data_IF_880898919230
#
_entry.id   IF_880898919230
#
_cell.length_a   1.000
_cell.length_b   1.000
_cell.length_c   1.000
_cell.angle_alpha   90.00
_cell.angle_beta   90.00
_cell.angle_gamma   90.00
#
_symmetry.space_group_name_H-M   'P 1'
#
loop_
_entity.id
_entity.type
_entity.pdbx_description
1 polymer ?
#
# COMPACT_ATOMS: atom_id res chain seq x y z
N UNK A 1 26.02 -11.93 -7.78
CA UNK A 1 24.72 -12.49 -6.75
C UNK A 1 24.32 -14.05 -7.48
N UNK A 2 24.29 -15.01 -6.50
CA UNK A 2 23.26 -16.24 -7.00
C UNK A 2 22.25 -16.17 -6.24
N UNK A 3 21.61 -16.32 -7.59
CA UNK A 3 19.62 -16.19 -7.16
C UNK A 3 19.58 -18.46 -6.90
N UNK A 4 18.84 -17.72 -5.66
CA UNK A 4 18.46 -19.17 -5.18
C UNK A 4 17.01 -19.39 -5.85
N UNK A 5 16.25 -20.27 -6.38
CA UNK A 5 14.81 -20.68 -6.97
C UNK A 5 14.33 -21.99 -5.82
N UNK A 6 13.15 -21.94 -5.40
CA UNK A 6 12.62 -22.57 -5.00
C UNK A 6 11.02 -22.77 -5.27
N UNK A 7 10.36 -23.90 -6.03
CA UNK A 7 9.16 -24.03 -6.05
C UNK A 7 8.27 -25.41 -5.16
N UNK A 8 7.53 -25.32 -5.14
CA UNK A 8 6.55 -26.54 -4.45
C UNK A 8 5.80 -27.40 -5.48
N UNK A 9 5.55 -28.67 -4.68
CA UNK A 9 5.66 -30.15 -5.63
C UNK A 9 4.47 -30.16 -6.93
N UNK A 10 3.24 -29.07 -6.55
CA UNK A 10 2.02 -28.88 -7.51
C UNK A 10 2.21 -28.55 -8.21
N UNK A 11 3.82 -27.59 -8.64
CA UNK A 11 3.91 -26.33 -9.57
C UNK A 11 4.59 -27.11 -10.93
N UNK A 12 3.11 -26.76 -11.91
CA UNK A 12 3.74 -27.83 -13.33
C UNK A 12 3.82 -26.54 -14.13
N UNK A 13 4.10 -27.02 -15.74
CA UNK A 13 4.62 -25.91 -16.30
C UNK A 13 3.33 -25.01 -17.02
N UNK A 14 2.30 -25.11 -16.55
CA UNK A 14 1.35 -23.64 -16.67
C UNK A 14 2.01 -22.19 -16.29
N UNK A 15 2.57 -22.79 -14.77
CA UNK A 15 3.35 -21.64 -14.29
C UNK A 15 4.82 -21.06 -15.04
N UNK A 16 4.83 -21.85 -16.23
CA UNK A 16 6.95 -21.50 -16.87
C UNK A 16 6.83 -20.00 -16.93
N UNK A 17 5.65 -19.22 -17.48
CA UNK A 17 5.44 -18.01 -18.04
C UNK A 17 5.56 -17.06 -16.38
N UNK A 18 5.15 -17.96 -15.54
CA UNK A 18 4.72 -16.32 -14.88
C UNK A 18 6.46 -16.72 -13.83
N UNK A 19 7.00 -17.73 -14.09
CA UNK A 19 8.27 -18.40 -13.25
C UNK A 19 9.55 -17.46 -13.98
N UNK A 20 9.48 -17.12 -15.24
CA UNK A 20 10.28 -16.93 -16.32
C UNK A 20 10.49 -14.98 -15.79
N UNK A 21 9.02 -14.65 -15.86
CA UNK A 21 8.82 -13.37 -15.37
C UNK A 21 8.91 -12.88 -14.16
N UNK A 22 9.10 -13.66 -13.40
CA UNK A 22 9.36 -13.12 -11.85
C UNK A 22 11.35 -13.55 -11.84
N UNK A 23 11.74 -14.28 -12.53
CA UNK A 23 13.35 -14.31 -12.41
C UNK A 23 14.00 -13.30 -13.35
N UNK A 24 13.47 -12.33 -13.81
CA UNK A 24 13.69 -11.71 -14.94
C UNK A 24 13.33 -10.22 -14.12
N UNK A 25 12.32 -10.46 -13.16
CA UNK A 25 12.04 -8.83 -12.59
C UNK A 25 12.97 -8.91 -10.98
N UNK A 26 13.36 -10.22 -10.41
CA UNK A 26 14.68 -10.14 -9.10
C UNK A 26 15.97 -10.00 -10.05
N UNK A 27 15.70 -10.39 -11.17
CA UNK A 27 17.55 -10.03 -11.72
C UNK A 27 17.91 -9.02 -12.58
N UNK A 28 16.64 -8.11 -13.04
CA UNK A 28 16.96 -6.86 -13.40
C UNK A 28 16.64 -5.72 -12.36
N UNK A 29 16.37 -6.15 -11.02
CA UNK A 29 16.20 -5.46 -9.73
C UNK A 29 16.88 -5.56 -9.05
N UNK A 30 18.23 -5.43 -8.52
CA UNK A 30 19.10 -5.28 -7.31
C UNK A 30 18.87 -4.96 -6.02
N UNK A 31 17.47 -4.38 -6.46
CA UNK A 31 17.16 -3.64 -4.56
C UNK A 31 16.27 -4.81 -4.44
N UNK A 32 15.79 -5.82 -5.00
CA UNK A 32 14.72 -6.76 -4.50
C UNK A 32 15.73 -7.90 -3.95
N UNK A 33 15.06 -8.27 -2.83
CA UNK A 33 16.07 -9.45 -2.19
C UNK A 33 15.36 -11.18 -2.21
N UNK A 34 13.95 -10.94 -2.40
CA UNK A 34 13.27 -11.79 -2.68
C UNK A 34 12.13 -11.45 -3.07
N UNK A 35 11.28 -12.73 -4.22
CA UNK A 35 10.16 -12.13 -5.03
C UNK A 35 9.47 -14.15 -4.98
N UNK A 36 7.54 -14.19 -4.62
CA UNK A 36 7.27 -15.24 -4.56
C UNK A 36 5.89 -14.98 -5.28
N UNK A 37 5.67 -15.70 -5.46
CA UNK A 37 4.37 -16.27 -6.06
C UNK A 37 3.49 -17.00 -5.48
N UNK A 38 2.52 -16.88 -5.55
CA UNK A 38 1.06 -17.39 -4.32
C UNK A 38 -0.34 -17.43 -4.77
N UNK A 39 -0.91 -18.95 -5.18
CA UNK A 39 -2.56 -19.17 -5.54
C UNK A 39 -2.80 -19.21 -4.34
N UNK A 40 -4.03 -18.72 -3.58
CA UNK A 40 -5.01 -19.24 -3.19
C UNK A 40 -4.51 -19.26 -1.54
N UNK A 41 -3.50 -18.25 -1.09
CA UNK A 41 -2.69 -18.43 0.08
C UNK A 41 -1.66 -19.48 0.13
N UNK A 42 -1.39 -20.09 -0.99
CA UNK A 42 -0.56 -20.82 -0.86
C UNK A 42 0.99 -20.77 -1.68
N UNK A 43 1.80 -20.94 -1.23
CA UNK A 43 3.11 -20.73 -2.00
C UNK A 43 2.98 -21.69 -3.37
N UNK A 44 3.57 -20.53 -4.39
CA UNK A 44 4.06 -21.77 -5.29
C UNK A 44 5.55 -21.90 -5.92
N UNK A 45 5.96 -20.72 -5.86
CA UNK A 45 7.24 -20.49 -6.16
C UNK A 45 7.83 -19.39 -5.72
N UNK A 46 9.22 -19.04 -5.40
CA UNK A 46 9.92 -18.20 -5.24
C UNK A 46 11.23 -18.25 -5.52
N UNK A 47 11.93 -16.41 -5.64
CA UNK A 47 13.46 -16.46 -5.76
C UNK A 47 13.94 -15.67 -4.65
N UNK A 48 15.18 -15.97 -4.06
CA UNK A 48 15.81 -14.72 -3.27
C UNK A 48 17.30 -14.82 -3.72
N UNK A 49 17.50 -13.42 -3.99
CA UNK A 49 18.71 -13.25 -4.13
C UNK A 49 20.26 -12.94 -2.57
N UNK A 50 19.19 -14.00 -1.39
CA UNK A 50 19.62 -13.95 -0.36
C UNK A 50 20.50 -15.04 0.01
N UNK A 51 21.96 -14.79 0.44
CA UNK A 51 22.47 -16.17 0.78
C UNK A 51 21.92 -16.88 2.30
N UNK A 52 22.89 -18.09 2.37
CA UNK A 52 22.08 -18.38 3.68
C UNK A 52 22.88 -18.04 5.15
N UNK A 53 21.76 -17.36 6.31
CA UNK A 53 22.86 -16.91 7.08
C UNK A 53 23.62 -18.12 7.81
N UNK A 54 25.10 -17.81 8.20
CA UNK A 54 25.47 -18.62 9.45
C UNK A 54 24.71 -19.21 10.47
N UNK A 55 24.44 -20.76 10.74
CA UNK A 55 23.84 -21.11 11.71
C UNK A 55 24.01 -20.13 13.10
N UNK A 56 23.13 -19.58 13.68
CA UNK A 56 22.72 -19.31 15.02
C UNK A 56 22.89 -20.56 15.84
N UNK A 57 23.85 -20.29 17.19
CA UNK A 57 23.95 -21.23 17.90
C UNK A 57 22.38 -21.63 18.83
N UNK A 58 21.13 -21.08 18.86
CA UNK A 58 20.13 -21.18 19.27
C UNK A 58 19.12 -21.60 18.18
N UNK A 59 19.75 -21.77 16.67
CA UNK A 59 18.19 -21.94 15.97
C UNK A 59 18.06 -23.61 16.17
N UNK A 60 16.86 -23.64 16.13
CA UNK A 60 15.85 -24.43 15.81
C UNK A 60 16.00 -25.65 14.86
N UNK A 61 16.14 -26.80 15.32
CA UNK A 61 15.99 -27.27 13.58
C UNK A 61 14.78 -27.47 12.66
N UNK A 62 15.11 -26.66 11.34
CA UNK A 62 13.88 -26.96 10.62
C UNK A 62 13.72 -24.97 10.19
N UNK A 63 13.64 -24.31 11.15
CA UNK A 63 13.74 -22.71 10.36
C UNK A 63 14.90 -22.24 9.48
N UNK A 64 15.01 -22.64 8.25
CA UNK A 64 15.24 -21.49 7.67
C UNK A 64 15.10 -20.36 7.25
N UNK A 65 15.91 -19.40 7.04
CA UNK A 65 15.50 -18.07 6.41
C UNK A 65 13.95 -17.93 4.98
N UNK A 66 14.17 -19.28 4.51
CA UNK A 66 13.45 -19.25 2.97
C UNK A 66 11.71 -20.02 3.79
N UNK A 67 11.79 -20.76 4.79
CA UNK A 67 10.92 -21.32 5.04
C UNK A 67 9.90 -20.22 6.05
N UNK A 68 10.75 -19.02 6.71
CA UNK A 68 9.96 -18.08 7.25
C UNK A 68 9.66 -16.56 6.56
N UNK A 69 10.17 -16.88 4.85
CA UNK A 69 10.01 -15.88 3.83
C UNK A 69 8.55 -16.54 3.63
N UNK A 70 8.29 -18.16 3.07
CA UNK A 70 7.37 -18.47 2.78
C UNK A 70 6.26 -18.40 3.82
N UNK A 71 6.51 -18.34 5.17
CA UNK A 71 5.17 -18.30 5.46
C UNK A 71 4.71 -17.09 6.39
N UNK A 72 5.31 -16.00 6.17
CA UNK A 72 5.42 -14.50 5.94
C UNK A 72 4.50 -13.84 4.36
N UNK A 73 4.95 -14.74 3.61
CA UNK A 73 4.09 -14.24 2.28
C UNK A 73 2.44 -14.79 2.59
N UNK A 74 2.49 -16.23 2.88
CA UNK A 74 0.91 -16.90 3.20
C UNK A 74 0.49 -16.04 4.29
N UNK A 75 1.05 -15.46 5.68
CA UNK A 75 0.23 -14.88 6.79
C UNK A 75 -0.29 -13.55 5.82
N UNK A 76 0.77 -13.13 5.24
CA UNK A 76 0.60 -11.14 4.56
C UNK A 76 -0.66 -11.64 3.62
N UNK A 77 -1.04 -12.56 2.35
CA UNK A 77 -2.27 -12.72 1.59
C UNK A 77 -3.37 -13.30 2.66
N UNK A 78 -3.24 -13.69 3.23
CA UNK A 78 -4.32 -14.01 4.53
C UNK A 78 -4.74 -12.94 4.92
N UNK A 79 -3.74 -12.08 5.60
CA UNK A 79 -4.31 -10.44 5.72
C UNK A 79 -4.53 -9.37 4.79
N UNK A 80 -4.51 -9.63 3.56
CA UNK A 80 -4.55 -8.79 2.42
C UNK A 80 -6.18 -9.07 2.07
N UNK A 81 -6.30 -10.61 2.48
CA UNK A 81 -8.09 -10.99 1.98
C UNK A 81 -8.71 -10.83 2.83
N UNK A 82 -8.17 -10.54 4.09
CA UNK A 82 -8.88 -9.95 4.74
C UNK A 82 -9.38 -8.19 4.80
N UNK A 83 -8.04 -7.56 4.34
CA UNK A 83 -8.63 -6.17 4.39
C UNK A 83 -9.40 -6.09 3.03
N UNK A 84 -8.83 -6.32 1.93
CA UNK A 84 -9.78 -6.73 0.75
C UNK A 84 -11.59 -6.52 0.70
N UNK A 85 -11.94 -7.56 1.77
CA UNK A 85 -13.49 -7.63 2.56
C UNK A 85 -13.80 -6.51 3.18
N UNK A 86 -13.23 -5.40 4.02
CA UNK A 86 -13.36 -4.92 4.73
C UNK A 86 -13.61 -3.43 3.78
N UNK A 87 -12.75 -3.34 3.25
CA UNK A 87 -12.75 -2.25 1.83
C UNK A 87 -13.63 -2.24 0.85
N UNK A 88 -14.07 -3.22 0.74
CA UNK A 88 -15.22 -3.47 -0.15
C UNK A 88 -16.86 -3.20 0.29
N UNK A 89 -16.73 -2.69 1.27
CA UNK A 89 -17.98 -2.69 2.23
C UNK A 89 -18.43 -1.05 1.68
N UNK A 90 -17.53 0.19 1.28
CA UNK A 90 -17.94 1.07 0.49
C UNK A 90 -17.78 0.98 -0.93
N UNK A 91 -17.38 0.36 -1.67
CA UNK A 91 -17.41 0.67 -3.10
C UNK A 91 -16.18 1.28 -3.22
N UNK A 92 -14.86 0.56 -3.02
CA UNK A 92 -13.56 1.24 -3.28
C UNK A 92 -13.32 0.41 -4.43
N UNK A 93 -13.22 -0.62 -4.64
CA UNK A 93 -13.31 -2.08 -5.95
C UNK A 93 -12.40 -2.51 -4.61
N UNK A 94 -11.75 -3.59 -5.38
CA UNK A 94 -11.00 -4.84 -4.93
C UNK A 94 -9.91 -3.89 -3.95
N UNK A 95 -8.41 -4.56 -3.02
CA UNK A 95 -7.65 -4.51 -3.15
C UNK A 95 -6.84 -5.37 -3.78
N UNK A 96 -5.64 -4.44 -4.82
CA UNK A 96 -5.33 -4.43 -6.19
C UNK A 96 -3.39 -4.56 -5.23
N UNK A 97 -3.02 -3.47 -4.37
CA UNK A 97 -1.20 -3.75 -3.82
C UNK A 97 -1.57 -3.57 -2.37
N UNK A 98 -0.52 -3.89 -1.67
CA UNK A 98 -0.36 -3.57 -0.19
C UNK A 98 1.08 -2.98 -0.22
N UNK A 99 1.39 -2.66 0.72
CA UNK A 99 3.13 -1.80 0.72
C UNK A 99 3.47 -2.01 2.20
N UNK A 100 4.16 -2.42 2.79
CA UNK A 100 4.63 -2.34 4.13
C UNK A 100 5.71 -1.68 4.39
N UNK A 101 6.30 -0.49 4.76
CA UNK A 101 7.55 -0.26 5.23
C UNK A 101 7.71 -0.13 6.64
N UNK A 102 8.80 -1.15 7.17
CA UNK A 102 9.06 -0.56 8.75
C UNK A 102 10.21 -0.03 8.55
N UNK A 103 10.79 0.24 9.75
CA UNK A 103 12.61 0.76 9.82
C UNK A 103 13.36 0.33 9.18
N UNK A 104 13.26 -1.40 8.74
CA UNK A 104 14.66 -2.03 8.33
C UNK A 104 14.35 -2.90 7.14
N UNK A 105 13.11 -2.62 6.50
CA UNK A 105 12.70 -3.09 5.21
C UNK A 105 11.43 -2.63 4.48
N UNK A 106 11.13 -3.29 3.39
CA UNK A 106 9.79 -3.18 2.98
C UNK A 106 9.21 -4.07 2.03
N UNK A 107 7.88 -4.55 2.34
CA UNK A 107 6.81 -5.79 1.78
C UNK A 107 5.82 -5.02 0.89
N UNK A 108 5.97 -5.72 -0.56
CA UNK A 108 5.09 -5.46 -1.35
C UNK A 108 3.94 -6.95 -1.89
N UNK A 109 3.24 -6.52 -1.63
CA UNK A 109 2.18 -7.54 -2.12
C UNK A 109 0.96 -7.36 -3.30
N UNK A 110 1.16 -7.86 -4.43
CA UNK A 110 0.56 -7.46 -5.48
C UNK A 110 -0.85 -8.55 -5.92
N UNK A 111 -1.92 -8.00 -6.51
CA UNK A 111 -2.66 -8.80 -6.81
C UNK A 111 -2.33 -9.03 -8.33
N UNK A 112 -2.62 -10.20 -8.73
CA UNK A 112 -2.37 -10.28 -10.21
C UNK A 112 -3.67 -10.08 -10.99
N UNK A 113 -4.47 -11.42 -10.37
CA UNK A 113 -5.95 -11.74 -10.43
C UNK A 113 -5.98 -12.23 -8.89
N UNK A 114 -7.97 -11.87 -8.84
CA UNK A 114 -8.75 -12.43 -7.22
C UNK A 114 -7.53 -13.83 -7.30
N UNK A 115 -6.97 -13.78 -5.63
CA UNK A 115 -6.60 -14.85 -5.15
C UNK A 115 -4.83 -15.15 -5.61
N UNK A 116 -4.70 -14.65 -6.67
CA UNK A 116 -3.07 -14.80 -7.54
C UNK A 116 -2.19 -13.62 -6.72
N UNK A 117 -1.43 -13.47 -6.10
CA UNK A 117 -0.36 -12.31 -5.14
C UNK A 117 0.88 -13.00 -5.65
N UNK A 118 1.64 -11.80 -5.83
CA UNK A 118 3.31 -11.45 -6.29
C UNK A 118 3.51 -10.83 -4.82
N UNK A 119 4.26 -11.62 -4.12
CA UNK A 119 4.88 -11.09 -2.85
C UNK A 119 6.32 -10.41 -3.19
N UNK A 120 6.83 -8.94 -3.21
CA UNK A 120 8.37 -8.87 -2.80
C UNK A 120 8.67 -8.56 -1.40
N UNK A 121 10.10 -8.79 -1.44
CA UNK A 121 10.89 -8.10 -0.36
C UNK A 121 12.18 -7.39 -0.78
N UNK A 122 12.04 -6.05 0.50
CA UNK A 122 13.50 -5.46 0.49
C UNK A 122 13.90 -5.32 2.09
N UNK A 123 15.34 -5.81 2.22
CA UNK A 123 15.66 -4.99 3.44
C UNK A 123 16.91 -4.39 3.61
N UNK A 124 17.18 -3.63 4.75
CA UNK A 124 18.99 -3.33 4.87
C UNK A 124 19.44 -3.67 5.50
N UNK A 125 20.42 -4.79 4.24
CA UNK A 125 21.46 -5.32 4.40
C UNK A 125 23.03 -4.92 4.58
N UNK A 126 22.90 -3.81 3.82
CA UNK A 126 23.89 -2.87 4.06
C UNK A 126 24.26 -1.77 5.13
N UNK A 127 23.11 -1.99 5.92
CA UNK A 127 23.64 -0.28 6.95
C UNK A 127 23.10 0.99 5.91
N UNK A 128 22.09 1.02 5.17
CA UNK A 128 21.81 1.81 4.44
C UNK A 128 21.22 3.06 5.10
N UNK A 129 21.16 2.48 6.29
CA UNK A 129 20.25 3.46 6.52
C UNK A 129 18.17 3.59 6.80
N UNK A 130 17.47 4.73 6.84
CA UNK A 130 15.84 4.34 6.96
C UNK A 130 16.01 4.26 5.30
N UNK A 131 15.13 3.01 5.19
CA UNK A 131 14.41 3.06 4.24
C UNK A 131 13.42 3.43 3.10
N UNK A 132 12.90 4.18 4.17
CA UNK A 132 11.30 5.07 4.39
C UNK A 132 12.11 6.64 3.06
N UNK A 133 11.31 6.12 2.13
CA UNK A 133 11.59 7.41 1.34
C UNK A 133 13.33 7.22 0.37
N UNK A 134 13.54 5.48 0.39
CA UNK A 134 14.65 5.41 -0.15
C UNK A 134 15.10 4.65 -1.38
N UNK A 135 15.34 4.77 -2.74
CA UNK A 135 15.57 4.82 -3.81
C UNK A 135 14.82 3.36 -3.84
N UNK A 136 15.64 2.76 -3.87
CA UNK A 136 16.15 1.06 -3.97
C UNK A 136 14.59 0.41 -3.44
N UNK A 137 13.50 1.26 -2.57
CA UNK A 137 12.30 0.31 -2.34
C UNK A 137 11.11 1.00 -3.37
N UNK A 138 11.59 2.41 -3.66
CA UNK A 138 11.09 2.83 -4.78
C UNK A 138 11.01 1.88 -6.74
N UNK A 139 12.32 1.50 -6.23
CA UNK A 139 12.90 0.51 -7.50
C UNK A 139 12.20 -0.72 -7.24
N UNK A 140 12.30 -1.09 -6.19
CA UNK A 140 11.52 -2.76 -6.05
C UNK A 140 9.84 -3.06 -6.17
N UNK A 141 9.44 -1.72 -5.23
CA UNK A 141 7.81 -0.91 -5.62
C UNK A 141 7.58 -1.52 -6.92
N UNK A 142 8.29 -0.81 -7.97
CA UNK A 142 7.84 -0.64 -9.29
C UNK A 142 7.88 -1.57 -10.01
N UNK A 143 9.34 -2.51 -9.51
CA UNK A 143 9.53 -3.35 -10.40
C UNK A 143 8.34 -4.75 -10.11
N UNK A 144 7.73 -4.95 -8.77
CA UNK A 144 6.51 -5.62 -8.39
C UNK A 144 5.34 -5.14 -8.93
N UNK A 145 5.26 -4.00 -8.71
CA UNK A 145 3.91 -3.42 -9.60
C UNK A 145 4.06 -4.14 -10.96
N UNK A 146 5.26 -3.84 -11.75
CA UNK A 146 5.20 -3.83 -13.31
C UNK A 146 5.41 -5.50 -13.59
N UNK A 147 5.65 -6.36 -12.79
CA UNK A 147 5.29 -7.73 -12.92
C UNK A 147 3.84 -7.80 -12.84
N UNK A 148 3.34 -7.74 -11.63
CA UNK A 148 1.59 -7.99 -11.47
C UNK A 148 1.04 -7.73 -12.87
N UNK A 149 1.37 -6.23 -13.54
CA UNK A 149 0.75 -5.96 -14.72
C UNK A 149 1.19 -6.79 -15.99
N UNK A 150 2.42 -7.12 -15.47
CA UNK A 150 2.86 -7.96 -17.08
C UNK A 150 1.96 -9.62 -17.00
N UNK A 151 1.92 -10.02 -15.91
CA UNK A 151 1.29 -11.32 -15.44
C UNK A 151 0.07 -11.37 -15.74
N UNK A 152 -0.76 -10.12 -15.63
CA UNK A 152 -1.82 -9.91 -15.81
C UNK A 152 -2.62 -9.82 -17.42
N UNK A 153 -1.05 -9.21 -18.37
CA UNK A 153 -1.26 -8.82 -19.72
C UNK A 153 -1.45 -10.32 -20.22
N UNK A 154 -0.63 -11.17 -19.71
CA UNK A 154 -0.68 -12.74 -20.18
C UNK A 154 -2.09 -13.41 -20.12
N UNK A 155 -2.80 -13.04 -19.40
CA UNK A 155 -4.38 -13.84 -18.97
C UNK A 155 -4.93 -12.41 -20.11
N UNK A 156 -4.57 -11.31 -21.14
CA UNK A 156 -5.37 -10.65 -21.62
C UNK A 156 -6.16 -9.66 -20.70
N UNK A 157 -5.95 -9.43 -19.66
CA UNK A 157 -6.32 -8.36 -18.67
C UNK A 157 -5.49 -6.92 -18.93
N UNK A 158 -6.08 -5.92 -18.30
CA UNK A 158 -5.70 -4.65 -18.51
C UNK A 158 -4.97 -4.31 -17.17
N UNK A 159 -4.20 -3.51 -17.25
CA UNK A 159 -3.15 -2.87 -15.96
C UNK A 159 -4.42 -2.39 -14.65
N UNK A 160 -4.20 -2.50 -13.64
CA UNK A 160 -4.87 -2.00 -12.32
C UNK A 160 -3.95 -0.09 -11.89
N UNK A 161 -2.84 -0.18 -12.49
CA UNK A 161 -2.06 0.75 -11.97
C UNK A 161 -1.56 0.70 -11.00
N UNK A 162 -1.30 -0.69 -10.06
CA UNK A 162 -0.43 -0.48 -9.02
C UNK A 162 0.66 0.60 -8.66
N UNK A 163 0.19 1.56 -7.59
CA UNK A 163 0.99 2.59 -7.04
C UNK A 163 0.77 3.75 -8.00
N UNK A 164 -0.02 4.00 -8.86
CA UNK A 164 -0.64 4.77 -9.98
C UNK A 164 0.95 5.09 -10.44
N UNK A 165 1.38 4.51 -10.89
CA UNK A 165 3.37 4.34 -11.42
C UNK A 165 2.69 4.52 -13.02
N UNK A 166 2.23 4.08 -13.68
CA UNK A 166 1.40 3.98 -15.36
C UNK A 166 1.00 5.62 -15.62
N UNK A 167 0.30 6.66 -14.63
CA UNK A 167 -0.29 7.40 -14.51
C UNK A 167 0.46 8.93 -14.04
N UNK A 168 1.61 8.49 -13.21
CA UNK A 168 1.95 9.49 -12.94
C UNK A 168 2.87 10.69 -13.38
N UNK A 169 3.01 10.65 -15.01
CA UNK A 169 3.34 11.78 -15.81
C UNK A 169 2.59 12.37 -16.45
N UNK A 170 1.04 11.61 -16.67
CA UNK A 170 0.15 11.63 -17.64
C UNK A 170 -1.46 11.80 -17.09
N UNK A 171 -1.63 12.61 -15.93
CA UNK A 171 -2.60 12.10 -15.01
C UNK A 171 -4.08 13.36 -15.76
N UNK A 172 -4.78 12.73 -16.40
CA UNK A 172 -6.18 13.29 -16.63
C UNK A 172 -6.74 14.37 -15.86
N UNK A 173 -6.62 15.84 -16.24
CA UNK A 173 -7.50 16.53 -15.74
C UNK A 173 -8.89 16.20 -15.02
N UNK A 174 -9.42 16.28 -13.95
CA UNK A 174 -10.62 15.98 -13.55
C UNK A 174 -11.39 16.33 -14.06
N UNK A 175 -12.84 16.41 -14.32
CA UNK A 175 -14.19 17.31 -15.20
C UNK A 175 -14.65 18.23 -14.48
N UNK A 176 -13.94 19.17 -14.60
CA UNK A 176 -14.55 20.69 -14.35
C UNK A 176 -15.19 21.59 -15.55
N UNK A 177 -16.89 21.15 -15.16
CA UNK A 177 -17.36 21.89 -16.49
C UNK A 177 -18.92 21.74 -15.95
N UNK A 178 -19.52 22.84 -16.71
CA UNK A 178 -21.35 23.48 -16.41
C UNK A 178 -22.38 22.36 -16.35
N UNK A 179 -21.90 20.81 -16.79
CA UNK A 179 -22.83 19.67 -16.71
C UNK A 179 -22.97 19.31 -15.06
N UNK A 180 -21.94 19.40 -14.19
CA UNK A 180 -22.01 19.35 -12.54
C UNK A 180 -22.72 20.04 -11.89
N UNK A 181 -23.18 21.31 -12.77
CA UNK A 181 -23.34 22.65 -11.94
C UNK A 181 -25.37 22.14 -11.88
N UNK A 182 -26.12 21.69 -12.94
CA UNK A 182 -27.52 21.29 -12.88
C UNK A 182 -27.95 20.86 -11.85
N UNK A 183 -27.29 20.08 -10.65
CA UNK A 183 -27.79 19.47 -9.76
C UNK A 183 -26.96 19.94 -8.04
N UNK A 184 -26.23 20.97 -8.60
CA UNK A 184 -25.48 21.53 -6.93
C UNK A 184 -26.75 22.36 -6.81
N UNK A 185 -27.51 22.59 -5.54
CA UNK A 185 -27.76 24.30 -4.94
C UNK A 185 -26.74 24.77 -4.47
N UNK A 186 -26.67 26.05 -5.74
CA UNK A 186 -25.98 26.98 -4.79
C UNK A 186 -26.35 27.28 -3.64
N UNK A 187 -24.70 27.09 -2.79
CA UNK A 187 -25.02 27.64 -1.16
C UNK A 187 -23.76 26.94 -0.52
N UNK A 188 -23.11 26.70 -1.19
CA UNK A 188 -21.60 26.61 -0.09
C UNK A 188 -20.49 26.86 -1.36
N UNK A 189 -19.54 28.21 -0.47
CA UNK A 189 -18.25 27.68 -1.22
C UNK A 189 -17.54 26.16 -1.30
N UNK A 190 -17.02 25.55 -1.42
CA UNK A 190 -16.78 23.95 -1.83
C UNK A 190 -15.18 24.67 -0.81
N UNK A 191 -15.20 24.80 0.40
CA UNK A 191 -14.05 24.82 0.98
C UNK A 191 -14.31 22.84 1.90
N UNK A 192 -12.87 22.42 2.27
CA UNK A 192 -12.55 21.20 2.79
C UNK A 192 -13.45 21.28 3.91
N UNK A 193 -14.13 20.02 4.11
CA UNK A 193 -15.20 19.50 5.18
C UNK A 193 -13.91 19.08 6.52
N UNK A 194 -14.75 19.44 7.54
CA UNK A 194 -14.11 19.20 8.65
C UNK A 194 -14.93 18.29 9.43
N UNK A 195 -13.90 17.09 9.79
CA UNK A 195 -15.25 15.66 10.37
C UNK A 195 -14.56 15.85 11.95
N UNK A 196 -13.64 16.08 12.40
CA UNK A 196 -12.76 17.00 14.24
C UNK A 196 -11.97 17.86 14.04
N UNK A 197 -11.50 18.51 15.02
CA UNK A 197 -10.93 19.64 14.28
C UNK A 197 -9.78 19.95 15.85
N UNK A 198 -9.40 18.93 16.30
CA UNK A 198 -8.25 19.55 17.55
C UNK A 198 -6.80 18.90 16.85
N UNK A 199 -5.75 19.84 17.21
CA UNK A 199 -4.27 18.72 16.88
C UNK A 199 -3.69 19.28 15.60
N UNK A 200 -3.19 18.78 14.48
CA UNK A 200 -2.69 19.60 13.47
C UNK A 200 -3.27 19.92 12.71
N UNK A 201 -4.57 20.34 12.95
CA UNK A 201 -5.61 20.96 11.66
C UNK A 201 -5.20 21.76 10.43
N UNK A 202 -4.40 22.98 10.63
CA UNK A 202 -3.94 23.86 10.25
C UNK A 202 -3.46 22.81 8.29
N UNK A 203 -2.28 21.75 9.15
CA UNK A 203 -1.44 21.25 8.24
C UNK A 203 -2.44 20.38 7.78
N UNK A 204 -3.61 19.73 7.87
CA UNK A 204 -3.93 18.71 7.01
C UNK A 204 -5.18 19.67 6.15
N UNK A 205 -5.56 20.88 6.52
CA UNK A 205 -6.54 21.63 5.64
C UNK A 205 -5.43 21.56 4.74
N UNK A 206 -4.35 22.35 4.81
CA UNK A 206 -3.37 22.77 3.48
C UNK A 206 -2.74 21.57 2.60
N UNK A 207 -2.83 20.28 3.03
CA UNK A 207 -2.80 19.12 2.57
C UNK A 207 -3.86 18.72 1.68
N UNK A 208 -4.69 18.52 2.08
CA UNK A 208 -6.36 18.13 1.33
C UNK A 208 -6.50 18.97 0.20
N UNK A 209 -6.89 18.38 -1.17
CA UNK A 209 -7.25 18.48 -2.19
C UNK A 209 -7.86 17.84 -3.20
N UNK A 210 -8.81 18.25 -4.09
CA UNK A 210 -9.25 17.44 -5.27
C UNK A 210 -8.70 16.89 -6.14
N UNK A 211 -7.24 17.36 -6.53
CA UNK A 211 -6.40 17.23 -7.15
C UNK A 211 -5.73 15.51 -7.21
N UNK A 212 -5.64 15.11 -5.84
CA UNK A 212 -4.60 14.19 -5.03
C UNK A 212 -5.18 13.93 -4.05
N UNK A 213 -5.02 14.22 -3.05
CA UNK A 213 -5.25 13.71 -1.12
C UNK A 213 -6.50 14.27 -1.07
N UNK A 214 -7.55 13.41 -0.71
CA UNK A 214 -8.91 13.63 -0.78
C UNK A 214 -9.85 13.94 0.68
N UNK A 215 -8.43 13.19 1.63
CA UNK A 215 -9.17 12.98 2.93
C UNK A 215 -7.50 12.86 3.62
N UNK A 216 -7.36 13.73 4.95
CA UNK A 216 -6.71 13.24 5.80
C UNK A 216 -7.28 13.12 7.19
N UNK A 217 -6.74 12.20 7.88
CA UNK A 217 -7.14 12.36 9.26
C UNK A 217 -5.92 11.97 10.47
N UNK A 218 -5.57 13.04 11.42
CA UNK A 218 -4.89 12.85 12.38
C UNK A 218 -5.32 11.82 13.62
N UNK A 219 -4.70 10.63 14.30
CA UNK A 219 -4.94 10.12 15.15
C UNK A 219 -3.61 9.81 16.13
N UNK A 220 -4.53 10.31 17.59
CA UNK A 220 -3.96 9.74 18.58
C UNK A 220 -4.51 9.43 19.71
N UNK A 221 -3.69 8.21 20.39
CA UNK A 221 -4.66 7.22 21.27
C UNK A 221 -5.16 6.53 20.95
N UNK A 222 -5.39 6.60 19.40
CA UNK A 222 -6.52 5.25 18.77
C UNK A 222 -7.74 6.74 18.72
N UNK A 223 -7.96 7.87 18.49
CA UNK A 223 -8.90 8.75 18.96
C UNK A 223 -8.50 9.36 17.12
N UNK A 224 -9.68 10.35 16.66
CA UNK A 224 -9.33 10.54 15.48
C UNK A 224 -9.46 12.37 16.07
N UNK A 225 -7.97 13.26 16.13
CA UNK A 225 -8.15 14.73 16.62
C UNK A 225 -8.38 15.46 15.79
N UNK A 226 -8.32 15.31 14.21
CA UNK A 226 -8.59 16.28 13.11
C UNK A 226 -8.45 14.84 12.01
N UNK A 227 -9.71 15.41 11.20
CA UNK A 227 -9.94 15.08 9.91
C UNK A 227 -10.70 15.76 9.21
N UNK A 228 -10.35 15.98 7.96
CA UNK A 228 -10.51 17.03 7.34
C UNK A 228 -10.68 16.04 5.73
N UNK A 229 -11.42 16.76 4.69
CA UNK A 229 -11.48 16.41 3.55
C UNK A 229 -12.07 17.55 2.18
N UNK A 230 -12.02 16.53 1.27
CA UNK A 230 -12.73 17.44 -0.21
C UNK A 230 -13.99 16.66 -1.06
N UNK A 231 -14.22 15.64 -0.42
CA UNK A 231 -14.83 14.58 -1.04
C UNK A 231 -16.44 15.28 -1.73
N UNK A 232 -17.11 15.62 -1.10
CA UNK A 232 -17.70 16.82 -1.67
C UNK A 232 -17.56 18.22 -2.72
N UNK A 233 -16.16 18.01 -3.22
CA UNK A 233 -15.74 18.60 -4.62
C UNK A 233 -16.87 18.11 -5.55
N UNK A 234 -17.40 18.82 -6.51
CA UNK A 234 -18.09 18.80 -7.69
C UNK A 234 -17.43 17.76 -8.68
N UNK A 235 -16.20 18.10 -8.61
CA UNK A 235 -15.29 17.20 -9.45
C UNK A 235 -14.70 15.75 -9.08
N UNK A 236 -15.23 15.18 -7.63
CA UNK A 236 -15.17 14.22 -7.53
C UNK A 236 -16.29 13.28 -7.20
N UNK A 237 -17.86 13.52 -7.73
CA UNK A 237 -19.10 13.33 -8.15
C UNK A 237 -19.03 11.67 -8.90
N UNK A 238 -17.84 11.91 -9.79
CA UNK A 238 -18.17 10.44 -10.66
C UNK A 238 -17.90 9.73 -9.41
N UNK A 239 -17.56 9.46 -8.87
CA UNK A 239 -16.73 8.73 -7.57
C UNK A 239 -17.85 8.12 -6.72
N UNK A 240 -19.39 8.99 -6.48
CA UNK A 240 -19.93 8.94 -5.82
C UNK A 240 -21.50 8.60 -5.91
N UNK A 241 -21.26 7.39 -7.24
CA UNK A 241 -22.45 7.29 -7.47
C UNK A 241 -23.48 5.82 -7.35
N UNK A 242 -22.78 5.13 -6.30
CA UNK A 242 -22.66 3.98 -5.70
C UNK A 242 -22.68 4.42 -4.00
N UNK A 243 -22.52 5.29 -3.40
CA UNK A 243 -22.38 5.45 -2.42
C UNK A 243 -21.93 7.06 -2.17
N UNK A 244 -22.72 7.59 -0.65
CA UNK A 244 -23.01 8.97 -0.50
C UNK A 244 -21.62 9.40 0.19
N UNK A 245 -20.94 10.73 0.05
CA UNK A 245 -20.24 10.99 0.69
C UNK A 245 -19.66 11.23 2.05
N UNK A 246 -21.19 11.34 2.77
CA UNK A 246 -21.35 10.90 4.45
C UNK A 246 -21.06 9.79 4.97
N UNK A 247 -21.33 8.28 4.32
CA UNK A 247 -21.51 7.19 3.98
C UNK A 247 -19.91 6.71 4.29
N UNK A 248 -19.22 7.42 3.07
CA UNK A 248 -17.70 7.35 2.56
C UNK A 248 -16.88 7.41 3.53
N UNK A 249 -17.38 9.44 4.31
CA UNK A 249 -16.60 10.10 5.80
C UNK A 249 -16.69 9.02 6.89
N UNK A 250 -18.20 8.27 7.37
CA UNK A 250 -18.18 7.46 8.22
C UNK A 250 -17.32 6.50 8.14
N UNK A 251 -17.28 6.03 6.95
CA UNK A 251 -16.34 4.46 6.99
C UNK A 251 -14.82 4.68 7.11
N UNK A 252 -14.39 5.85 6.82
CA UNK A 252 -12.92 6.04 6.99
C UNK A 252 -12.64 6.52 8.19
N UNK A 253 -13.45 7.37 8.87
CA UNK A 253 -13.24 7.92 10.18
C UNK A 253 -13.36 6.59 11.05
N UNK A 254 -14.27 5.54 10.52
CA UNK A 254 -14.19 3.94 11.79
C UNK A 254 -12.79 3.57 11.86
N UNK A 255 -12.38 2.95 10.34
CA UNK A 255 -11.31 2.48 9.94
C UNK A 255 -10.03 3.30 10.23
N UNK A 256 -9.73 4.45 10.46
CA UNK A 256 -8.65 5.12 10.99
C UNK A 256 -8.98 5.02 12.46
N UNK A 257 -9.40 4.74 13.08
CA UNK A 257 -9.68 4.38 14.54
C UNK A 257 -8.97 3.04 14.91
N UNK A 258 -9.32 2.52 13.34
CA UNK A 258 -8.55 0.73 13.49
C UNK A 258 -7.07 0.51 13.21
N UNK A 259 -7.02 1.66 12.49
CA UNK A 259 -5.58 1.49 11.70
C UNK A 259 -4.52 0.90 12.50
N UNK A 260 -4.63 1.45 14.01
CA UNK A 260 -3.45 1.41 15.09
C UNK A 260 -3.57 0.32 15.61
N UNK A 261 -4.50 -0.85 15.58
CA UNK A 261 -4.53 -1.86 16.11
C UNK A 261 -4.22 -3.11 14.68
N UNK A 262 -4.81 -2.67 13.43
CA UNK A 262 -4.12 -3.48 12.20
C UNK A 262 -2.81 -3.18 11.97
N UNK A 263 -2.39 -2.55 12.21
CA UNK A 263 -0.56 -1.58 11.89
C UNK A 263 0.41 -2.78 13.04
N UNK A 264 -0.60 -2.64 14.32
CA UNK A 264 0.28 -3.48 15.21
C UNK A 264 -0.04 -4.90 14.97
N UNK A 265 -0.90 -5.38 14.95
CA UNK A 265 -1.06 -6.98 13.81
C UNK A 265 -0.35 -7.61 12.92
N UNK A 266 0.15 -6.22 11.63
CA UNK A 266 0.69 -6.77 10.49
C UNK A 266 2.29 -6.09 11.18
N UNK A 267 3.07 -5.66 11.77
CA UNK A 267 4.02 -5.05 12.31
C UNK A 267 4.64 -6.32 13.18
N UNK A 268 3.50 -7.25 14.23
CA UNK A 268 4.10 -8.62 14.86
C UNK A 268 4.09 -9.52 13.61
N UNK A 269 3.92 -9.37 12.72
CA UNK A 269 3.86 -10.80 11.37
C UNK A 269 4.85 -10.41 10.54
N UNK A 270 5.12 -9.14 10.12
CA UNK A 270 6.71 -8.93 9.63
C UNK A 270 7.83 -8.93 10.15
N UNK A 271 7.64 -8.52 11.54
CA UNK A 271 8.54 -8.06 12.22
C UNK A 271 9.60 -8.90 12.34
N UNK A 272 10.05 -10.34 12.27
CA UNK A 272 10.59 -11.82 12.51
C UNK A 272 11.57 -11.54 11.42
N UNK A 273 10.83 -11.00 10.16
CA UNK A 273 12.08 -11.00 8.95
C UNK A 273 12.18 -9.86 8.54
N UNK A 274 11.66 -9.10 8.25
CA UNK A 274 11.79 -7.57 7.95
C UNK A 274 12.39 -6.65 9.12
N UNK A 275 12.24 -6.73 10.16
CA UNK A 275 13.39 -6.04 11.45
C UNK A 275 11.78 -4.59 11.53
N UNK A 276 12.73 -3.82 12.77
CA UNK A 276 12.09 -2.94 12.72
C UNK A 276 10.71 -2.63 13.17
N UNK A 277 9.87 -0.97 13.28
CA UNK A 277 8.57 -0.76 13.48
C UNK A 277 8.12 -0.28 12.02
N UNK A 278 7.15 -0.80 11.93
CA UNK A 278 5.86 -0.22 10.88
C UNK A 278 6.25 1.62 10.58
N UNK A 279 6.71 1.76 10.09
CA UNK A 279 6.94 3.49 9.36
C UNK A 279 5.48 3.56 8.27
N UNK A 280 5.73 3.18 7.45
CA UNK A 280 4.16 3.23 6.58
C UNK A 280 3.58 2.04 5.76
N UNK A 281 1.94 2.33 5.64
CA UNK A 281 1.42 1.03 4.94
C UNK A 281 0.45 1.69 4.33
N UNK A 282 0.62 1.23 2.45
CA UNK A 282 -0.28 1.53 1.88
C UNK A 282 -1.42 0.42 1.26
N UNK A 283 -2.79 0.45 1.03
CA UNK A 283 -3.51 -0.03 0.88
C UNK A 283 -4.58 0.35 -0.47
N UNK A 284 -3.73 0.02 -1.58
CA UNK A 284 -3.76 0.08 -2.99
C UNK A 284 -5.43 -0.29 -3.60
N UNK A 285 -6.52 -0.06 -3.95
CA UNK A 285 -7.89 -0.69 -4.21
C UNK A 285 -7.77 0.06 -5.76
N UNK A 286 -8.70 -0.78 -6.18
CA UNK A 286 -8.85 -0.41 -7.24
C UNK A 286 -10.05 0.73 -8.25
N UNK A 287 -10.40 1.86 -7.21
CA UNK A 287 -10.43 3.09 -7.40
C UNK A 287 -9.41 3.85 -6.38
N UNK A 288 -8.32 3.97 -5.55
CA UNK A 288 -7.29 4.63 -5.28
C UNK A 288 -6.52 4.10 -4.18
N UNK A 289 -6.16 4.64 -2.67
CA UNK A 289 -5.30 3.77 -2.04
C UNK A 289 -5.23 4.85 -0.36
N UNK A 290 -5.03 4.27 0.60
CA UNK A 290 -5.41 4.96 1.89
C UNK A 290 -4.13 4.25 2.19
N UNK A 291 -3.66 5.22 3.09
CA UNK A 291 -2.48 5.37 3.74
C UNK A 291 -1.92 5.54 5.10
N UNK A 292 -1.75 4.97 5.70
CA UNK A 292 -1.37 5.00 7.35
C UNK A 292 0.50 5.85 7.66
N UNK A 293 0.96 6.53 8.16
CA UNK A 293 2.02 7.22 8.10
C UNK A 293 1.95 7.00 9.57
N UNK A 294 2.86 6.26 10.52
CA UNK A 294 3.69 6.79 11.45
C UNK A 294 4.43 7.97 11.97
N UNK A 295 3.72 8.94 13.15
CA UNK A 295 4.49 10.16 13.86
C UNK A 295 5.35 9.88 14.65
N UNK A 296 4.38 9.01 15.56
CA UNK A 296 5.06 8.39 17.02
C UNK A 296 4.30 7.60 17.70
N UNK A 297 4.51 6.87 18.43
CA UNK A 297 4.28 6.10 19.57
C UNK A 297 2.49 6.37 20.21
N UNK A 298 1.77 5.48 18.92
CA UNK A 298 0.82 5.85 19.16
C UNK A 298 -0.23 7.34 18.08
N UNK A 299 0.48 7.99 18.08
CA UNK A 299 0.03 9.03 16.99
C UNK A 299 0.80 8.39 15.69
N UNK A 300 -0.48 8.88 14.17
CA UNK A 300 -0.36 8.43 13.12
C UNK A 300 -1.20 9.33 12.06
N UNK A 301 -1.12 9.37 10.70
CA UNK A 301 -1.52 9.87 9.89
C UNK A 301 -2.66 9.15 9.00
N UNK A 302 -3.45 9.14 8.54
CA UNK A 302 -3.71 8.13 7.71
C UNK A 302 -4.72 9.30 6.48
N UNK A 303 -4.07 8.51 5.23
CA UNK A 303 -4.33 9.54 3.89
C UNK A 303 -5.56 9.05 3.21
N UNK A 304 -6.56 9.59 2.18
CA UNK A 304 -6.88 8.19 1.18
C UNK A 304 -7.01 9.60 0.18
N UNK A 305 -6.44 9.03 -0.77
CA UNK A 305 -7.15 9.31 -2.50
C UNK A 305 -8.18 8.15 -2.88
N UNK A 306 -9.06 9.06 -3.88
CA UNK A 306 -10.27 8.04 -4.62
C UNK A 306 -10.19 8.36 -6.35
N UNK A 307 -8.97 8.53 -6.54
CA UNK A 307 -8.80 8.35 -7.51
C UNK A 307 -7.45 7.76 -8.12
N UNK A 308 -7.26 6.27 -8.95
CA UNK A 308 -6.57 5.58 -9.03
C UNK A 308 -5.21 6.17 -9.71
N UNK A 309 -5.07 7.04 -10.81
CA UNK A 309 -4.27 7.88 -11.26
C UNK A 309 -3.84 8.63 -10.50
N UNK A 310 -4.26 9.35 -9.12
CA UNK A 310 -3.64 9.86 -8.15
C UNK A 310 -2.92 9.53 -7.15
N UNK A 311 -2.73 8.36 -7.13
CA UNK A 311 -2.16 7.56 -6.01
C UNK A 311 -0.71 7.97 -5.92
N UNK A 312 0.39 8.23 -6.69
CA UNK A 312 1.69 8.71 -6.17
C UNK A 312 1.85 10.03 -5.69
N UNK A 313 1.14 10.73 -6.18
CA UNK A 313 0.70 12.27 -6.07
C UNK A 313 0.57 12.31 -4.92
N UNK A 314 -1.12 11.82 -4.45
CA UNK A 314 -1.36 11.54 -3.15
C UNK A 314 -0.22 11.16 -1.69
N UNK A 315 0.19 10.06 -2.40
CA UNK A 315 1.71 9.57 -1.35
C UNK A 315 2.48 10.29 -1.19
N UNK A 316 2.99 11.40 -2.02
CA UNK A 316 4.14 12.13 -2.32
C UNK A 316 3.65 13.01 -1.38
N UNK A 317 2.45 13.47 -1.37
CA UNK A 317 1.89 14.80 -0.53
C UNK A 317 1.68 14.23 1.01
N UNK A 318 1.71 13.10 1.23
CA UNK A 318 0.80 12.07 2.37
C UNK A 318 2.70 12.10 3.44
N UNK A 319 3.46 11.57 2.44
CA UNK A 319 4.91 11.37 2.73
C UNK A 319 5.35 13.12 3.59
N UNK A 320 5.49 13.98 2.22
CA UNK A 320 5.55 15.58 2.72
C UNK A 320 4.56 15.96 4.58
N UNK A 321 3.29 15.49 4.69
CA UNK A 321 3.17 16.17 5.71
C UNK A 321 3.42 15.33 6.66
N UNK A 322 3.68 13.71 6.73
CA UNK A 322 4.31 12.96 7.60
C UNK A 322 5.73 13.62 8.64
N UNK A 323 6.22 14.14 7.07
CA UNK A 323 8.01 14.73 7.21
C UNK A 323 7.52 16.00 8.37
N UNK A 324 6.18 17.18 7.59
CA UNK A 324 6.48 18.33 8.65
C UNK A 324 5.57 18.19 10.08
N UNK A 325 5.14 16.72 10.09
CA UNK A 325 4.29 16.70 11.79
C UNK A 325 4.83 15.77 12.28
N UNK A 326 5.80 14.92 11.81
CA UNK A 326 7.33 14.17 12.76
C UNK A 326 7.85 14.77 13.49
N UNK A 327 7.81 15.27 14.85
CA UNK A 327 8.92 15.99 15.96
C UNK A 327 10.22 15.73 15.34
N UNK A 328 10.95 16.60 14.90
CA UNK A 328 12.08 16.33 14.67
C UNK A 328 12.60 16.21 16.82
N UNK A 329 13.00 15.26 16.82
CA UNK A 329 13.41 14.82 18.50
C UNK A 329 14.17 15.75 19.37
N UNK A 330 14.52 15.82 20.51
CA UNK A 330 15.36 16.53 21.15
C UNK A 330 16.68 17.10 20.81
#
# INVERSE_FOLDING_TARGET
MELHEEQAEHVGPEFDLARQACHAAIAETPALHYLAHYSSGVFDFGMDALGDPPPTPDALPGGTRREELKRLGRHLTFQVATLDRTLQEVRTGRLIRTVLHTEEGALFCDSVVPTEHVVGLVLDHTGAGPLLGHPAVEEADRAVAGLATRLRAQLSLGSLNPGGWESAQDVAPLPVGEEVVAHVTVGEEAGAHVTAGEGPLTACLAAVRAQDLHLVAHVDGGEVRAMVDCLGDPSLAPFFKQVTVDARRRFYHGLAQEFGALTTKLNRAVNPVVGGLMARLVLDVEMGAIYYYRLRAGEYLVGVTIDQARVRAADDRMSALAEELTPIGP
#
